data_IF_065068871862
#
_entry.id   IF_065068871862
#
_cell.length_a   1.000
_cell.length_b   1.000
_cell.length_c   1.000
_cell.angle_alpha   90.00
_cell.angle_beta   90.00
_cell.angle_gamma   90.00
#
_symmetry.space_group_name_H-M   'P 1'
#
loop_
_entity.id
_entity.type
_entity.pdbx_description
1 polymer ?
#
# COMPACT_ATOMS: atom_id res chain seq x y z
N UNK A 1 -7.80 18.71 -0.82
CA UNK A 1 -8.92 18.05 -1.51
C UNK A 1 -9.36 19.81 -2.09
N UNK A 2 -8.89 20.77 -1.01
CA UNK A 2 -9.20 22.28 -1.48
C UNK A 2 -9.03 22.82 -2.44
N UNK A 3 -7.62 22.53 -2.76
CA UNK A 3 -6.76 23.16 -3.42
C UNK A 3 -7.29 22.53 -5.38
N UNK A 4 -7.87 21.32 -5.80
CA UNK A 4 -8.07 21.18 -6.58
C UNK A 4 -9.26 21.77 -7.31
N UNK A 5 -10.38 22.30 -6.56
CA UNK A 5 -11.71 22.58 -6.63
C UNK A 5 -11.61 23.85 -7.00
N UNK A 6 -10.54 24.19 -6.60
CA UNK A 6 -9.99 26.31 -6.36
C UNK A 6 -9.29 26.34 -8.12
N UNK A 7 -8.34 25.76 -8.08
CA UNK A 7 -7.95 25.56 -9.98
C UNK A 7 -8.61 25.35 -10.52
N UNK A 8 -9.58 24.14 -11.07
CA UNK A 8 -10.67 24.06 -11.62
C UNK A 8 -11.73 25.14 -12.09
N UNK A 9 -11.99 26.14 -10.80
CA UNK A 9 -12.82 27.33 -10.70
C UNK A 9 -12.76 28.32 -11.52
N UNK A 10 -11.06 28.34 -11.77
CA UNK A 10 -9.84 29.09 -11.52
C UNK A 10 -9.63 29.40 -13.56
N UNK A 11 -9.92 28.58 -14.00
CA UNK A 11 -9.51 27.66 -15.56
C UNK A 11 -10.78 27.71 -16.47
N UNK A 12 -12.09 27.73 -15.51
CA UNK A 12 -13.21 27.77 -16.55
C UNK A 12 -13.38 29.39 -16.90
N UNK A 13 -13.46 30.57 -15.81
CA UNK A 13 -13.68 31.61 -16.07
C UNK A 13 -12.71 32.23 -17.26
N UNK A 14 -11.34 31.30 -17.01
CA UNK A 14 -10.33 32.71 -18.04
C UNK A 14 -10.70 32.20 -19.24
N UNK A 15 -10.86 30.06 -19.41
CA UNK A 15 -11.47 30.58 -21.01
C UNK A 15 -12.69 31.16 -21.39
N UNK A 16 -13.31 31.13 -20.90
CA UNK A 16 -14.64 32.10 -21.03
C UNK A 16 -14.41 33.21 -21.39
N UNK A 17 -13.85 33.92 -20.50
CA UNK A 17 -13.03 35.42 -20.85
C UNK A 17 -12.26 35.57 -22.29
N UNK A 18 -11.56 34.54 -22.54
CA UNK A 18 -10.90 34.79 -23.25
C UNK A 18 -11.77 34.35 -24.99
N UNK A 19 -12.75 33.64 -24.38
CA UNK A 19 -13.59 33.29 -25.81
C UNK A 19 -14.44 34.55 -26.21
N UNK A 20 -14.73 35.27 -24.93
CA UNK A 20 -15.89 36.53 -24.73
C UNK A 20 -14.68 37.45 -25.92
N UNK A 21 -13.24 37.93 -25.13
CA UNK A 21 -12.40 38.92 -25.89
C UNK A 21 -12.60 38.09 -27.80
N UNK A 22 -12.03 36.83 -28.47
CA UNK A 22 -12.42 36.65 -29.27
C UNK A 22 -13.44 37.09 -30.00
N UNK A 23 -14.98 36.54 -29.44
CA UNK A 23 -15.83 37.53 -29.94
C UNK A 23 -16.56 38.48 -30.03
N UNK A 24 -15.56 39.10 -29.34
CA UNK A 24 -15.92 40.88 -29.27
C UNK A 24 -14.72 41.40 -30.76
N UNK A 25 -13.68 40.93 -30.66
CA UNK A 25 -12.52 41.16 -31.70
C UNK A 25 -13.13 41.10 -32.86
N UNK A 26 -13.84 40.24 -33.44
CA UNK A 26 -14.38 39.38 -34.75
C UNK A 26 -15.60 40.27 -34.72
N UNK A 27 -16.64 40.72 -33.95
CA UNK A 27 -17.82 41.04 -34.06
C UNK A 27 -17.19 43.02 -34.20
N UNK A 28 -16.56 43.48 -34.07
CA UNK A 28 -15.88 44.79 -34.21
C UNK A 28 -15.67 45.29 -35.29
N UNK A 29 -16.51 46.42 -35.47
CA UNK A 29 -16.39 46.87 -37.14
C UNK A 29 -15.47 47.67 -37.75
N UNK A 30 -14.85 48.47 -36.51
CA UNK A 30 -14.00 49.58 -36.88
C UNK A 30 -12.28 48.96 -36.78
N UNK A 31 -11.94 47.88 -36.76
CA UNK A 31 -10.87 47.61 -36.60
C UNK A 31 -9.91 47.04 -37.72
N UNK A 32 -9.56 48.26 -38.28
CA UNK A 32 -8.61 48.21 -39.42
C UNK A 32 -7.67 47.85 -40.09
N UNK A 33 -7.45 46.29 -39.54
CA UNK A 33 -6.64 45.27 -40.49
C UNK A 33 -7.09 43.81 -39.70
N UNK A 34 -7.68 42.95 -40.98
CA UNK A 34 -8.04 41.40 -41.24
C UNK A 34 -6.90 40.89 -40.47
N UNK A 35 -5.73 41.32 -40.67
CA UNK A 35 -4.81 40.63 -39.94
C UNK A 35 -4.10 40.27 -38.62
N UNK A 36 -4.44 41.40 -38.35
CA UNK A 36 -3.99 41.65 -36.60
C UNK A 36 -5.05 40.92 -35.98
N UNK A 37 -6.04 41.17 -36.11
CA UNK A 37 -8.24 40.47 -35.81
C UNK A 37 -7.49 38.48 -35.65
N UNK A 38 -6.69 38.00 -36.72
CA UNK A 38 -6.48 36.72 -36.83
C UNK A 38 -5.28 36.19 -35.99
N UNK A 39 -4.44 37.29 -35.36
CA UNK A 39 -3.20 36.89 -35.11
C UNK A 39 -3.49 36.96 -33.31
N UNK A 40 -4.65 37.92 -33.11
CA UNK A 40 -4.89 38.19 -31.65
C UNK A 40 -6.21 36.79 -31.49
N UNK A 41 -6.89 36.11 -32.02
CA UNK A 41 -7.51 35.33 -32.04
C UNK A 41 -6.87 33.72 -31.92
N UNK A 42 -5.91 33.51 -32.64
CA UNK A 42 -4.73 32.97 -32.64
C UNK A 42 -3.84 32.42 -31.08
N UNK A 43 -3.67 33.82 -30.50
CA UNK A 43 -2.94 33.67 -29.58
C UNK A 43 -4.13 33.74 -28.06
N UNK A 44 -5.20 34.41 -28.47
CA UNK A 44 -6.28 33.52 -27.14
C UNK A 44 -6.33 32.15 -27.31
N UNK A 45 -6.85 31.38 -28.71
CA UNK A 45 -7.15 30.01 -28.45
C UNK A 45 -5.79 29.62 -28.10
N UNK A 46 -4.37 29.84 -28.40
CA UNK A 46 -3.05 29.11 -27.82
C UNK A 46 -2.70 29.35 -27.08
N UNK A 47 -3.24 30.72 -25.53
CA UNK A 47 -3.40 30.71 -24.90
C UNK A 47 -4.28 29.87 -23.68
N UNK A 48 -6.03 29.87 -24.08
CA UNK A 48 -7.09 28.39 -23.61
C UNK A 48 -6.07 27.21 -23.58
N UNK A 49 -5.32 26.34 -24.86
CA UNK A 49 -4.87 25.71 -25.02
C UNK A 49 -3.53 25.10 -23.75
N UNK A 50 -3.11 26.61 -23.88
CA UNK A 50 -1.52 26.24 -22.57
C UNK A 50 -2.23 26.01 -20.89
N UNK A 51 -3.80 26.85 -21.11
CA UNK A 51 -4.32 26.92 -19.78
C UNK A 51 -5.11 25.48 -19.44
N UNK A 52 -5.19 25.07 -20.63
CA UNK A 52 -6.05 23.36 -20.30
C UNK A 52 -4.94 22.47 -19.80
N UNK A 53 -3.65 22.28 -20.54
CA UNK A 53 -2.68 21.67 -21.15
C UNK A 53 -2.15 21.57 -19.40
N UNK A 54 -1.83 22.57 -18.72
CA UNK A 54 -1.38 22.78 -17.58
C UNK A 54 -2.13 22.76 -16.35
N UNK A 55 -3.16 22.64 -16.87
CA UNK A 55 -4.37 22.13 -15.93
C UNK A 55 -4.52 20.62 -15.56
N UNK A 56 -4.53 20.16 -17.00
CA UNK A 56 -4.69 18.43 -17.06
C UNK A 56 -3.32 18.16 -16.56
N UNK A 57 -1.98 18.75 -17.16
CA UNK A 57 -0.78 18.39 -15.97
C UNK A 57 -0.63 18.09 -14.87
N UNK A 58 -1.08 18.89 -13.90
CA UNK A 58 -1.53 19.34 -13.26
C UNK A 58 -2.40 18.19 -11.80
N UNK A 59 -3.66 18.20 -12.60
CA UNK A 59 -4.47 16.80 -12.77
C UNK A 59 -3.90 15.61 -12.25
N UNK A 60 -2.84 15.28 -13.09
CA UNK A 60 -2.23 14.10 -13.45
C UNK A 60 -0.94 13.99 -12.31
N UNK A 61 -0.14 14.94 -12.15
CA UNK A 61 0.77 14.90 -11.60
C UNK A 61 0.41 14.58 -9.88
N UNK A 62 -0.85 15.72 -9.34
CA UNK A 62 -1.26 15.45 -8.56
C UNK A 62 -2.25 13.98 -7.98
N UNK A 63 -2.47 13.23 -8.93
CA UNK A 63 -2.98 11.82 -9.08
C UNK A 63 -1.91 10.62 -8.62
N UNK A 64 -0.75 10.85 -9.29
CA UNK A 64 0.18 10.29 -8.72
C UNK A 64 0.52 10.12 -7.48
N UNK A 65 0.97 11.21 -6.69
CA UNK A 65 1.48 12.11 -5.81
C UNK A 65 0.24 11.29 -4.60
N UNK A 66 -0.82 11.22 -5.20
CA UNK A 66 -1.42 10.99 -4.09
C UNK A 66 -1.72 9.49 -3.88
N UNK A 67 -1.84 8.73 -4.62
CA UNK A 67 -1.14 7.56 -5.56
C UNK A 67 0.25 7.17 -4.60
N UNK A 68 0.90 7.30 -4.81
CA UNK A 68 2.25 7.02 -4.19
C UNK A 68 2.17 7.20 -2.80
N UNK A 69 1.78 8.47 -2.55
CA UNK A 69 1.73 8.38 -0.87
C UNK A 69 0.46 6.93 0.00
N UNK A 70 -0.61 7.21 -0.18
CA UNK A 70 -1.27 5.95 -0.48
C UNK A 70 -0.61 4.70 -0.33
N UNK A 71 0.11 4.18 -1.12
CA UNK A 71 1.08 3.07 -1.03
C UNK A 71 2.09 3.19 -0.29
N UNK A 72 2.53 4.45 0.20
CA UNK A 72 3.79 4.37 1.02
C UNK A 72 3.02 4.09 2.49
N UNK A 73 2.06 5.14 2.70
CA UNK A 73 1.11 4.78 3.64
C UNK A 73 0.69 3.19 4.32
N UNK A 74 0.59 2.15 3.36
CA UNK A 74 0.30 1.09 3.12
C UNK A 74 0.86 -0.16 2.92
N UNK A 75 2.42 0.29 1.91
CA UNK A 75 3.25 -0.76 2.00
C UNK A 75 4.61 -0.59 2.76
N UNK A 76 5.37 -1.44 2.89
CA UNK A 76 6.91 -1.93 3.47
C UNK A 76 8.05 -1.73 2.76
N UNK A 77 8.66 -0.42 2.44
CA UNK A 77 9.53 -0.22 1.46
C UNK A 77 10.82 -1.16 0.73
N UNK A 78 11.04 -2.45 2.14
CA UNK A 78 11.96 -3.13 2.18
C UNK A 78 11.54 -4.61 1.53
N UNK A 79 10.47 -5.13 1.52
CA UNK A 79 9.74 -6.49 1.43
C UNK A 79 8.62 -6.41 0.46
N UNK A 80 7.75 -4.42 -0.10
CA UNK A 80 7.21 -4.31 -0.87
C UNK A 80 5.08 -4.99 -0.46
N UNK A 81 5.80 -5.72 0.72
CA UNK A 81 4.28 -6.34 1.34
C UNK A 81 3.68 -5.38 1.86
N UNK A 82 2.44 -5.29 2.20
CA UNK A 82 1.74 -4.57 3.33
C UNK A 82 2.36 -4.08 4.97
N UNK A 83 2.59 -3.00 5.11
CA UNK A 83 3.01 -2.75 6.19
C UNK A 83 1.53 -3.27 7.73
N UNK A 84 2.12 -2.43 8.69
CA UNK A 84 1.39 -2.43 9.74
C UNK A 84 0.15 -2.13 9.75
N UNK A 85 -0.17 -1.16 9.23
CA UNK A 85 -1.38 -0.52 8.55
C UNK A 85 -2.09 -0.81 7.76
N UNK A 86 -1.88 -1.53 7.07
CA UNK A 86 -2.27 -2.43 5.71
C UNK A 86 -2.92 -3.16 6.65
N UNK A 87 -2.28 -4.26 7.42
CA UNK A 87 -2.16 -5.42 8.39
C UNK A 87 -3.79 -5.12 8.98
N UNK A 88 -3.78 -4.20 9.80
CA UNK A 88 -4.57 -4.17 10.58
C UNK A 88 -6.39 -3.79 9.88
N UNK A 89 -5.69 -2.67 8.63
CA UNK A 89 -6.96 -2.85 8.16
C UNK A 89 -7.73 -4.00 7.50
N UNK A 90 -6.94 -4.83 7.01
CA UNK A 90 -7.52 -6.23 6.45
C UNK A 90 -7.87 -7.21 7.32
N UNK A 91 -7.16 -6.74 8.42
CA UNK A 91 -8.22 -7.68 9.80
C UNK A 91 -9.26 -6.70 10.06
N UNK A 92 -9.18 -5.64 9.99
CA UNK A 92 -10.83 -4.93 10.49
C UNK A 92 -11.82 -5.59 9.41
N UNK A 93 -11.50 -5.70 7.96
CA UNK A 93 -12.15 -5.71 6.98
C UNK A 93 -12.73 -7.23 7.05
N UNK A 94 -11.69 -8.15 7.34
CA UNK A 94 -11.92 -9.45 7.49
C UNK A 94 -12.84 -10.07 8.64
N UNK A 95 -13.23 -9.12 9.92
CA UNK A 95 -13.67 -8.96 10.70
C UNK A 95 -15.18 -8.57 11.18
N UNK A 96 -15.21 -7.88 9.35
CA UNK A 96 -16.59 -7.05 9.86
C UNK A 96 -17.30 -7.89 8.63
N UNK A 97 -16.23 -8.85 8.17
CA UNK A 97 -17.17 -9.92 6.87
C UNK A 97 -17.64 -11.07 7.86
N UNK A 98 -16.74 -11.25 8.45
CA UNK A 98 -17.15 -12.51 9.66
C UNK A 98 -18.34 -12.24 10.64
N UNK A 99 -18.69 -11.23 10.67
CA UNK A 99 -19.87 -10.83 11.75
C UNK A 99 -21.20 -11.09 10.63
N UNK A 100 -21.20 -11.15 9.06
CA UNK A 100 -21.96 -11.79 8.96
C UNK A 100 -21.81 -13.12 8.18
N UNK A 101 -20.79 -13.49 8.10
CA UNK A 101 -21.19 -14.98 7.58
C UNK A 101 -20.19 -15.79 8.68
N UNK A 102 -20.33 -15.58 9.79
CA UNK A 102 -19.91 -16.51 10.97
C UNK A 102 -18.89 -17.08 10.89
N UNK A 103 -17.94 -16.93 9.75
CA UNK A 103 -16.64 -17.47 9.61
C UNK A 103 -15.32 -16.80 10.38
N UNK A 104 -14.51 -18.09 10.98
CA UNK A 104 -13.36 -17.22 11.70
C UNK A 104 -12.22 -16.68 11.03
N UNK A 105 -11.68 -16.05 11.59
CA UNK A 105 -10.49 -15.40 11.14
C UNK A 105 -9.28 -15.66 12.51
N UNK A 106 -7.98 -15.87 11.53
CA UNK A 106 -7.29 -16.45 11.81
C UNK A 106 -5.91 -15.33 11.90
N UNK A 107 -5.23 -15.15 12.66
CA UNK A 107 -3.64 -13.87 12.35
C UNK A 107 -2.56 -15.56 13.16
N UNK A 108 -1.48 -15.49 12.17
CA UNK A 108 -0.62 -15.79 12.62
C UNK A 108 0.84 -14.38 12.86
N UNK A 109 1.50 -14.50 13.72
CA UNK A 109 3.00 -13.09 13.67
C UNK A 109 3.57 -14.42 14.18
N UNK A 110 4.97 -13.71 13.55
CA UNK A 110 6.42 -14.61 13.36
C UNK A 110 7.39 -13.35 13.78
N UNK A 111 8.07 -13.96 14.21
CA UNK A 111 9.64 -12.76 14.62
C UNK A 111 10.72 -13.47 14.20
N UNK A 112 11.13 -13.26 13.52
CA UNK A 112 12.70 -13.77 12.98
C UNK A 112 13.64 -13.75 14.19
N UNK A 113 14.90 -14.68 14.23
CA UNK A 113 15.14 -15.43 15.18
C UNK A 113 16.57 -14.55 14.80
N UNK A 114 17.23 -13.75 15.83
CA UNK A 114 18.76 -13.74 15.87
C UNK A 114 19.11 -12.72 14.61
N UNK A 115 17.67 -12.26 13.93
CA UNK A 115 17.75 -11.19 12.70
C UNK A 115 19.34 -10.13 13.15
N UNK A 116 19.33 -9.77 14.47
CA UNK A 116 20.24 -8.72 14.68
C UNK A 116 21.46 -9.48 14.27
N UNK A 117 22.04 -10.61 14.51
CA UNK A 117 23.57 -11.29 13.94
C UNK A 117 23.54 -11.49 13.02
N UNK A 118 22.71 -11.71 12.15
CA UNK A 118 22.37 -11.03 10.66
C UNK A 118 22.69 -9.82 9.84
N UNK A 119 22.32 -8.94 10.69
CA UNK A 119 22.94 -7.36 10.47
C UNK A 119 24.62 -6.69 10.78
N UNK A 120 24.31 -7.53 12.16
CA UNK A 120 25.63 -7.49 12.85
C UNK A 120 26.91 -8.15 11.76
N UNK A 121 26.81 -9.36 11.48
CA UNK A 121 27.69 -9.97 10.84
C UNK A 121 27.78 -9.60 9.25
N UNK A 122 26.68 -9.61 8.74
CA UNK A 122 26.26 -9.15 6.80
C UNK A 122 26.22 -7.73 6.06
N UNK A 123 25.80 -7.40 7.16
CA UNK A 123 25.57 -5.59 7.16
C UNK A 123 23.83 -5.78 6.83
N UNK A 124 23.53 -4.34 6.80
CA UNK A 124 22.01 -4.03 6.82
C UNK A 124 21.29 -4.50 5.07
N UNK A 125 22.04 -4.51 4.33
CA UNK A 125 22.06 -4.44 3.16
C UNK A 125 21.57 -5.68 2.89
N UNK A 126 22.32 -6.84 3.17
CA UNK A 126 21.80 -8.23 3.55
C UNK A 126 20.54 -8.59 3.99
N UNK A 127 21.05 -8.04 5.06
CA UNK A 127 19.59 -8.08 6.60
C UNK A 127 17.84 -7.49 5.54
N UNK A 128 18.11 -6.81 4.90
CA UNK A 128 16.88 -5.92 3.90
C UNK A 128 16.80 -7.04 2.88
N UNK A 129 18.00 -7.71 2.14
CA UNK A 129 17.54 -8.51 1.03
C UNK A 129 17.07 -9.40 1.86
N UNK A 130 17.26 -10.35 2.81
CA UNK A 130 16.46 -11.36 3.58
C UNK A 130 15.48 -11.44 4.27
N UNK A 131 15.17 -9.79 4.58
CA UNK A 131 13.67 -9.87 4.73
C UNK A 131 12.69 -9.91 3.57
N UNK A 132 13.17 -9.44 2.78
CA UNK A 132 12.41 -9.19 1.59
C UNK A 132 12.03 -10.74 0.87
N UNK A 133 13.47 -11.37 0.88
CA UNK A 133 13.14 -12.89 0.49
C UNK A 133 12.21 -13.34 1.26
N UNK A 134 12.61 -13.56 2.66
CA UNK A 134 11.15 -14.26 3.50
C UNK A 134 9.57 -13.63 3.27
N UNK A 135 9.86 -12.43 3.55
CA UNK A 135 8.46 -11.69 2.68
C UNK A 135 7.77 -12.70 1.31
N UNK A 136 8.61 -12.63 0.85
CA UNK A 136 8.16 -12.96 -0.83
C UNK A 136 8.18 -14.64 -0.82
N UNK A 137 8.59 -15.62 0.21
CA UNK A 137 8.16 -17.25 0.77
C UNK A 137 7.30 -17.10 1.39
N UNK A 138 6.91 -16.39 2.12
CA UNK A 138 5.36 -16.12 3.17
C UNK A 138 4.10 -15.72 2.62
N UNK A 139 4.53 -15.10 1.34
CA UNK A 139 3.39 -14.62 0.45
C UNK A 139 3.30 -16.03 -0.65
N UNK A 140 4.44 -16.85 -0.94
CA UNK A 140 3.91 -17.53 -1.58
C UNK A 140 3.35 -19.11 -1.03
N UNK A 141 3.32 -19.11 0.32
CA UNK A 141 3.12 -20.04 1.49
C UNK A 141 1.46 -20.30 1.72
N UNK A 142 1.21 -18.99 1.45
CA UNK A 142 -0.28 -18.44 1.94
C UNK A 142 -1.54 -18.61 0.59
N UNK A 143 -2.80 -18.28 0.83
CA UNK A 143 -3.55 -18.63 0.18
C UNK A 143 -3.81 -16.86 -0.84
N UNK A 144 -3.96 -16.71 -1.70
CA UNK A 144 -4.08 -15.08 -2.40
C UNK A 144 -5.36 -14.68 -1.90
N UNK A 145 -6.24 -14.97 -0.97
CA UNK A 145 -7.04 -14.32 -0.11
C UNK A 145 -6.49 -14.21 1.28
N UNK A 146 -5.10 -14.64 1.28
CA UNK A 146 -4.53 -14.12 2.86
C UNK A 146 -3.35 -12.82 3.04
N UNK A 147 -3.26 -12.45 3.48
CA UNK A 147 -2.61 -11.15 3.77
C UNK A 147 -1.24 -10.78 4.10
N UNK A 148 0.00 -11.02 4.13
CA UNK A 148 0.89 -11.16 4.55
C UNK A 148 1.61 -9.61 4.61
N UNK A 149 2.12 -9.25 5.87
CA UNK A 149 2.53 -8.03 5.98
C UNK A 149 3.89 -7.98 7.20
N UNK A 150 4.61 -6.95 6.82
CA UNK A 150 5.92 -6.49 7.71
C UNK A 150 5.39 -5.73 8.35
N UNK A 151 5.23 -6.35 10.00
CA UNK A 151 4.66 -5.34 11.04
C UNK A 151 5.59 -4.40 11.73
N UNK A 152 6.79 -4.96 11.71
CA UNK A 152 7.97 -3.47 12.24
C UNK A 152 9.32 -4.30 12.09
N UNK A 153 9.71 -4.08 12.11
CA UNK A 153 11.72 -4.31 12.30
C UNK A 153 11.59 -6.16 11.58
N UNK A 154 11.81 -7.14 12.75
CA UNK A 154 11.94 -8.11 11.74
C UNK A 154 10.42 -9.12 12.00
N UNK A 155 9.44 -8.69 12.28
CA UNK A 155 8.06 -8.94 12.62
C UNK A 155 7.44 -9.05 11.10
N UNK A 156 6.78 -10.09 11.22
CA UNK A 156 5.86 -10.21 9.75
C UNK A 156 4.17 -10.61 10.73
N UNK A 157 3.18 -10.37 10.08
CA UNK A 157 1.96 -10.74 10.48
C UNK A 157 1.36 -10.86 8.96
N UNK A 158 0.37 -12.47 9.80
CA UNK A 158 -0.54 -12.91 8.52
C UNK A 158 -1.99 -12.74 8.66
N UNK A 159 -2.81 -12.45 7.89
CA UNK A 159 -4.52 -12.16 8.17
C UNK A 159 -4.96 -13.18 7.05
N UNK A 160 -5.46 -14.26 7.81
CA UNK A 160 -6.33 -14.89 7.03
C UNK A 160 -7.27 -15.30 7.08
N UNK A 161 -8.19 -14.77 6.70
CA UNK A 161 -10.06 -13.98 6.56
C UNK A 161 -10.68 -15.48 6.20
N UNK A 162 -12.08 -15.72 6.49
CA UNK A 162 -12.94 -16.53 6.02
C UNK A 162 -12.50 -18.37 6.09
N UNK A 163 -11.57 -18.47 7.10
CA UNK A 163 -11.49 -19.94 7.35
C UNK A 163 -12.60 -20.70 7.81
N UNK A 164 -12.79 -22.00 7.63
CA UNK A 164 -14.16 -22.97 7.39
C UNK A 164 -13.85 -23.25 9.04
N UNK A 165 -12.65 -23.67 9.42
CA UNK A 165 -12.25 -24.52 10.98
C UNK A 165 -11.42 -23.44 11.52
N UNK A 166 -11.12 -22.86 12.92
CA UNK A 166 -10.58 -22.71 13.40
C UNK A 166 -9.06 -23.15 13.33
N UNK A 167 -8.69 -24.26 13.28
CA UNK A 167 -7.70 -24.93 13.17
C UNK A 167 -6.96 -24.84 12.35
N UNK A 168 -7.80 -24.41 10.95
CA UNK A 168 -7.12 -23.80 9.67
C UNK A 168 -6.19 -23.40 9.59
N UNK A 169 -6.07 -21.94 10.68
CA UNK A 169 -4.87 -21.09 10.45
C UNK A 169 -3.23 -21.89 11.60
N UNK A 170 -3.41 -23.32 11.79
CA UNK A 170 -2.04 -23.80 12.25
C UNK A 170 -1.46 -24.22 11.42
N UNK A 171 -2.48 -25.07 10.28
CA UNK A 171 -2.11 -25.32 8.95
C UNK A 171 -1.55 -24.01 8.24
N UNK A 172 -1.52 -23.04 8.15
CA UNK A 172 -0.57 -21.81 7.67
C UNK A 172 0.55 -21.91 8.54
N UNK A 173 0.41 -21.53 10.15
CA UNK A 173 1.59 -21.51 11.07
C UNK A 173 2.83 -22.82 10.41
N UNK A 174 2.05 -23.72 10.49
CA UNK A 174 2.78 -25.34 9.72
C UNK A 174 3.99 -24.52 8.33
N UNK A 175 3.08 -24.31 7.58
CA UNK A 175 3.51 -23.68 6.44
C UNK A 175 4.78 -22.63 5.76
N UNK A 176 4.06 -22.18 6.73
CA UNK A 176 5.29 -21.31 6.98
C UNK A 176 6.92 -21.58 7.86
N UNK A 177 6.28 -22.37 8.72
CA UNK A 177 7.77 -23.08 9.16
C UNK A 177 8.42 -23.95 8.03
N UNK A 178 7.58 -24.70 7.39
CA UNK A 178 8.43 -25.64 6.50
C UNK A 178 9.20 -24.68 5.56
N UNK A 179 8.54 -23.12 5.04
CA UNK A 179 8.96 -22.11 3.89
C UNK A 179 10.48 -21.66 4.55
N UNK A 180 10.42 -21.44 5.95
CA UNK A 180 11.83 -21.01 6.82
C UNK A 180 13.02 -22.50 6.44
N UNK A 181 12.34 -23.67 6.30
CA UNK A 181 13.74 -24.58 6.45
C UNK A 181 14.73 -24.56 5.24
N UNK A 182 14.49 -24.25 4.63
CA UNK A 182 15.09 -23.90 3.10
C UNK A 182 16.20 -22.60 3.37
N UNK A 183 17.58 -22.78 3.14
CA UNK A 183 18.16 -21.52 3.21
C UNK A 183 18.20 -20.42 2.24
N UNK A 184 18.28 -19.21 2.48
CA UNK A 184 18.08 -18.13 1.70
C UNK A 184 19.77 -18.32 1.22
N UNK A 185 19.83 -17.65 -0.04
CA UNK A 185 20.88 -17.30 -1.23
C UNK A 185 20.85 -15.56 -1.27
N UNK A 186 21.84 -14.94 -0.51
CA UNK A 186 21.94 -13.87 -0.39
C UNK A 186 22.97 -12.78 -0.81
N UNK A 187 23.31 -12.57 -1.61
CA UNK A 187 24.53 -11.72 -2.29
C UNK A 187 26.10 -13.02 -1.97
N UNK A 188 25.33 -14.43 -2.76
CA UNK A 188 26.58 -15.18 -2.67
C UNK A 188 26.50 -16.07 -1.15
N UNK A 189 25.73 -15.73 -0.17
CA UNK A 189 25.83 -15.92 1.03
C UNK A 189 24.99 -16.92 1.28
N UNK A 190 25.15 -18.30 2.02
CA UNK A 190 24.03 -19.25 2.02
C UNK A 190 23.45 -18.67 3.86
N UNK A 191 22.09 -18.27 3.86
CA UNK A 191 21.92 -18.34 5.24
C UNK A 191 20.79 -19.12 5.50
N UNK A 192 20.46 -19.43 7.20
CA UNK A 192 19.48 -20.48 7.28
C UNK A 192 18.60 -19.11 8.37
N UNK A 193 17.91 -18.56 8.12
CA UNK A 193 16.80 -17.85 9.60
C UNK A 193 15.93 -18.63 9.60
N UNK A 194 15.50 -18.40 10.88
CA UNK A 194 14.76 -19.24 11.89
C UNK A 194 13.31 -18.11 12.19
N UNK A 195 12.25 -18.56 12.34
CA UNK A 195 11.22 -17.74 13.02
C UNK A 195 10.17 -18.30 14.66
N UNK A 196 10.31 -17.14 15.09
CA UNK A 196 9.00 -18.05 16.84
C UNK A 196 7.82 -17.42 15.98
N UNK A 197 6.58 -18.41 15.86
CA UNK A 197 5.37 -17.84 14.91
C UNK A 197 4.45 -18.49 15.98
N UNK A 198 3.56 -17.16 16.18
CA UNK A 198 2.27 -17.64 16.92
C UNK A 198 1.21 -17.27 16.16
N UNK A 199 0.01 -18.07 16.56
CA UNK A 199 -1.46 -17.82 15.89
C UNK A 199 -2.07 -17.82 16.96
N UNK A 200 -3.56 -17.14 16.51
CA UNK A 200 -4.71 -16.82 16.98
C UNK A 200 -6.11 -17.25 16.27
N UNK A 201 -7.36 -17.45 16.67
CA UNK A 201 -8.50 -17.52 15.88
C UNK A 201 -9.19 -16.34 16.75
N UNK A 202 -10.38 -15.67 15.69
CA UNK A 202 -10.98 -14.90 16.14
C UNK A 202 -12.16 -14.91 15.40
N UNK A 203 -13.48 -13.95 16.14
CA UNK A 203 -14.86 -13.52 15.23
C UNK A 203 -15.33 -12.44 15.44
N UNK A 204 -15.70 -11.59 14.12
CA UNK A 204 -16.22 -9.92 14.07
C UNK A 204 -17.18 -9.91 15.34
N UNK A 205 -17.92 -11.11 15.76
CA UNK A 205 -18.95 -10.81 17.01
C UNK A 205 -18.04 -10.57 18.33
N UNK A 206 -17.31 -10.91 18.47
CA UNK A 206 -16.50 -11.26 19.89
C UNK A 206 -15.35 -10.42 20.04
N UNK A 207 -14.25 -10.02 18.68
CA UNK A 207 -13.12 -9.89 18.88
C UNK A 207 -12.95 -8.39 17.94
N UNK A 208 -11.96 -7.63 18.12
CA UNK A 208 -11.43 -6.58 17.52
C UNK A 208 -10.33 -6.89 17.09
N UNK A 209 -9.53 -5.95 16.03
CA UNK A 209 -8.63 -6.48 15.46
C UNK A 209 -7.09 -6.31 16.02
N UNK A 210 -6.69 -5.11 16.82
CA UNK A 210 -5.32 -4.75 18.10
C UNK A 210 -5.88 -5.91 19.10
N UNK A 211 -6.94 -6.65 19.53
CA UNK A 211 -6.99 -7.62 20.22
C UNK A 211 -6.47 -9.02 19.50
N UNK A 212 -6.80 -9.16 18.07
CA UNK A 212 -6.36 -10.38 17.88
C UNK A 212 -4.74 -10.43 17.32
N UNK A 213 -4.53 -9.51 16.96
CA UNK A 213 -2.89 -9.12 16.88
C UNK A 213 -2.13 -9.24 18.15
N UNK A 214 -2.24 -8.24 19.23
CA UNK A 214 -1.73 -8.90 20.69
C UNK A 214 -1.61 -10.37 21.20
N UNK A 215 -2.89 -10.83 21.01
CA UNK A 215 -2.69 -11.99 20.88
C UNK A 215 -1.84 -13.12 20.42
N UNK A 216 -1.93 -13.15 19.04
CA UNK A 216 -1.13 -13.86 18.13
C UNK A 216 0.26 -13.50 18.74
N UNK A 217 0.69 -11.79 18.87
CA UNK A 217 2.00 -11.91 19.47
C UNK A 217 2.51 -12.37 20.49
N UNK A 218 1.69 -12.57 21.55
CA UNK A 218 1.81 -13.47 22.79
C UNK A 218 1.51 -14.72 22.80
N UNK A 219 1.49 -15.13 21.73
CA UNK A 219 1.48 -16.80 21.68
C UNK A 219 3.15 -16.94 20.85
N UNK A 220 3.81 -15.82 19.92
CA UNK A 220 4.61 -15.99 19.36
C UNK A 220 5.53 -15.62 20.48
N UNK A 221 5.45 -14.76 21.18
CA UNK A 221 6.56 -14.21 21.99
C UNK A 221 6.60 -15.80 23.41
N UNK A 222 5.51 -16.29 23.36
CA UNK A 222 5.68 -17.99 23.96
C UNK A 222 6.65 -19.03 23.22
N UNK A 223 6.00 -19.11 22.30
CA UNK A 223 7.13 -20.07 21.23
C UNK A 223 8.32 -19.24 21.28
N UNK A 224 8.91 -17.79 21.03
CA UNK A 224 10.44 -17.45 21.41
C UNK A 224 10.77 -18.07 22.31
N UNK A 225 10.22 -18.01 23.86
CA UNK A 225 10.94 -18.22 25.32
C UNK A 225 11.20 -20.15 25.12
N UNK A 226 10.63 -20.70 24.19
CA UNK A 226 11.00 -22.56 24.50
C UNK A 226 12.04 -22.47 23.43
N UNK A 227 12.83 -21.77 23.22
CA UNK A 227 13.97 -22.07 22.25
C UNK A 227 15.35 -21.91 22.73
#
# INVERSE_FOLDING_TARGET
MIARRTLFFAAVPSCLAALLVCAWLLLDPQSQSGVLRWLAVLAAIAASLLLVSSSIAVLWTGGQQDAQLARAARHDPVTGLGNRVHALSRLEEALARSRSTGRAVGVVFCDLDDFKVVNDVYGHTVGDRLLAAIGARFADAVRPTDTVARYGGDEFAIVCPELRDGSDVGLVADRLEIAMERPFIIGGHSLIAKASIGFTVGYGTRNNAEELMSRADAEMYRAKLQL
#
